data_IF_720319918608
#
_entry.id   IF_720319918608
#
_cell.length_a   1.000
_cell.length_b   1.000
_cell.length_c   1.000
_cell.angle_alpha   90.00
_cell.angle_beta   90.00
_cell.angle_gamma   90.00
#
_symmetry.space_group_name_H-M   'P 1'
#
loop_
_entity.id
_entity.type
_entity.pdbx_description
1 polymer ?
#
# COMPACT_ATOMS: atom_id res chain seq x y z
N UNK A 1 12.35 28.42 21.03
CA UNK A 1 11.47 27.90 19.36
C UNK A 1 12.96 27.30 18.65
N UNK A 2 12.99 26.27 18.02
CA UNK A 2 12.03 25.81 17.60
C UNK A 2 11.66 24.44 17.26
N UNK A 3 11.02 23.70 17.75
CA UNK A 3 10.21 22.41 17.68
C UNK A 3 9.20 21.63 16.54
N UNK A 4 9.68 22.61 14.98
CA UNK A 4 8.80 22.92 14.30
C UNK A 4 9.46 22.23 12.68
N UNK A 5 11.10 22.29 12.36
CA UNK A 5 11.45 22.29 11.65
C UNK A 5 11.81 20.77 10.86
N UNK A 6 11.27 19.61 11.71
CA UNK A 6 12.09 18.40 11.27
C UNK A 6 10.81 17.77 11.03
N UNK A 7 9.44 17.99 11.44
CA UNK A 7 8.46 17.20 11.17
C UNK A 7 8.01 17.00 9.44
N UNK A 8 8.62 17.81 8.49
CA UNK A 8 8.43 17.78 7.02
C UNK A 8 9.69 17.47 6.35
N UNK A 9 10.62 17.12 6.27
CA UNK A 9 11.69 17.15 5.50
C UNK A 9 12.25 16.28 4.91
N UNK A 10 11.41 14.73 5.44
CA UNK A 10 11.04 13.13 5.16
C UNK A 10 9.92 13.70 4.06
N UNK A 11 10.09 13.26 3.10
CA UNK A 11 8.72 12.18 1.98
C UNK A 11 8.40 11.57 2.97
N UNK A 12 6.94 11.22 2.96
CA UNK A 12 6.23 10.27 3.90
C UNK A 12 6.91 8.45 3.82
N UNK A 13 7.59 8.22 2.35
CA UNK A 13 8.49 7.63 2.35
C UNK A 13 10.00 8.31 1.33
N UNK A 14 10.76 7.05 1.31
CA UNK A 14 12.05 6.89 0.59
C UNK A 14 11.77 7.18 -1.00
N UNK A 15 12.88 7.89 -2.12
CA UNK A 15 12.19 7.39 -3.90
C UNK A 15 12.16 6.29 -4.13
N UNK A 16 12.51 5.19 -3.72
CA UNK A 16 12.91 3.85 -3.52
C UNK A 16 12.16 3.08 -2.98
N UNK A 17 11.71 3.51 -2.03
CA UNK A 17 10.18 3.17 -1.35
C UNK A 17 8.86 3.47 -2.59
N UNK A 18 8.90 4.53 -3.04
CA UNK A 18 7.78 5.25 -3.71
C UNK A 18 7.89 4.35 -5.03
N UNK A 19 8.87 4.22 -5.60
CA UNK A 19 8.85 3.92 -6.84
C UNK A 19 8.61 1.86 -6.99
N UNK A 20 9.13 1.58 -5.70
CA UNK A 20 8.64 0.09 -5.05
C UNK A 20 6.47 -0.15 -4.89
N UNK A 21 6.72 0.57 -4.25
CA UNK A 21 5.13 1.22 -4.01
C UNK A 21 4.41 1.38 -5.49
N UNK A 22 4.64 2.16 -5.70
CA UNK A 22 3.98 2.37 -7.43
C UNK A 22 4.00 1.13 -8.15
N UNK A 23 5.06 0.70 -8.62
CA UNK A 23 4.74 -1.08 -8.57
C UNK A 23 4.31 -1.71 -8.76
N UNK A 24 4.01 -1.58 -6.88
CA UNK A 24 2.80 -2.77 -6.13
C UNK A 24 1.59 -3.06 -6.62
N UNK A 25 1.30 -1.01 -5.96
CA UNK A 25 -0.24 -0.86 -6.45
C UNK A 25 -0.37 -0.94 -7.66
N UNK A 26 0.48 -1.03 -8.94
CA UNK A 26 0.56 -1.01 -10.53
C UNK A 26 -0.52 -2.33 -10.50
N UNK A 27 0.07 -3.84 -9.75
CA UNK A 27 0.37 -4.89 -9.70
C UNK A 27 -1.33 -5.28 -9.34
N UNK A 28 -1.42 -4.96 -7.96
CA UNK A 28 -3.03 -4.88 -7.16
C UNK A 28 -4.12 -4.55 -8.01
N UNK A 29 -3.59 -3.54 -8.51
CA UNK A 29 -4.78 -2.67 -9.16
C UNK A 29 -5.58 -3.13 -10.65
N UNK A 30 -4.02 -4.04 -10.93
CA UNK A 30 -4.51 -4.38 -12.80
C UNK A 30 -4.91 -6.26 -12.29
N UNK A 31 -5.17 -6.66 -10.67
CA UNK A 31 -6.17 -8.36 -10.64
C UNK A 31 -7.57 -8.22 -11.29
N UNK A 32 -8.11 -8.72 -11.70
CA UNK A 32 -9.55 -9.62 -11.50
C UNK A 32 -9.97 -9.84 -10.70
N UNK A 33 -11.22 -10.13 -10.55
CA UNK A 33 -11.63 -10.24 -9.26
C UNK A 33 -11.47 -11.51 -9.40
N UNK A 34 -11.22 -12.67 -10.40
CA UNK A 34 -11.34 -13.99 -9.91
C UNK A 34 -9.75 -14.26 -9.62
N UNK A 35 -9.11 -13.75 -9.97
CA UNK A 35 -7.51 -13.53 -9.47
C UNK A 35 -7.62 -13.37 -8.08
N UNK A 36 -8.14 -12.15 -7.27
CA UNK A 36 -8.33 -11.57 -5.97
C UNK A 36 -8.74 -12.50 -5.11
N UNK A 37 -10.25 -13.26 -5.73
CA UNK A 37 -10.73 -14.58 -5.02
C UNK A 37 -9.46 -15.56 -4.28
N UNK A 38 -8.88 -15.84 -5.57
CA UNK A 38 -8.01 -16.73 -5.60
C UNK A 38 -6.51 -16.59 -4.53
N UNK A 39 -6.30 -15.77 -4.51
CA UNK A 39 -5.43 -14.84 -3.56
C UNK A 39 -5.90 -14.79 -2.14
N UNK A 40 -6.90 -14.62 -1.97
CA UNK A 40 -7.88 -14.86 -0.82
C UNK A 40 -8.01 -16.56 0.02
N UNK A 41 -8.50 -17.38 -1.20
CA UNK A 41 -8.23 -18.67 -0.82
C UNK A 41 -7.37 -19.23 -0.56
N UNK A 42 -6.18 -18.52 -1.34
CA UNK A 42 -4.50 -19.08 -0.84
C UNK A 42 -3.80 -18.69 0.51
N UNK A 43 -4.81 -17.64 1.27
CA UNK A 43 -4.57 -17.09 2.10
C UNK A 43 -3.52 -16.25 2.14
N UNK A 44 -3.04 -15.34 1.10
CA UNK A 44 -2.17 -14.71 0.63
C UNK A 44 -2.83 -12.90 1.04
N UNK A 45 -3.88 -12.81 0.72
CA UNK A 45 -4.84 -11.63 1.04
C UNK A 45 -6.17 -11.90 1.35
N UNK A 46 -6.27 -11.09 2.73
CA UNK A 46 -7.61 -10.99 3.74
C UNK A 46 -8.29 -9.87 3.36
N UNK A 47 -10.31 -10.26 3.62
CA UNK A 47 -11.49 -9.73 3.08
C UNK A 47 -11.44 -8.90 4.41
N UNK A 48 -11.18 -7.62 4.24
CA UNK A 48 -11.54 -6.81 5.33
C UNK A 48 -13.01 -5.83 4.76
N UNK A 49 -13.81 -6.50 5.90
CA UNK A 49 -15.38 -5.87 6.12
C UNK A 49 -15.48 -4.42 7.06
N UNK A 50 -15.89 -3.54 6.34
CA UNK A 50 -15.75 -2.26 7.13
C UNK A 50 -16.80 -2.38 8.52
N UNK A 51 -16.35 -2.65 9.48
CA UNK A 51 -17.37 -2.53 10.63
C UNK A 51 -17.92 -1.31 10.84
N UNK A 52 -18.75 -0.60 10.32
CA UNK A 52 -19.77 0.81 11.22
C UNK A 52 -19.77 0.74 12.58
#
# INVERSE_FOLDING_TARGET
MNLLETKNAQGNIRSDEEDQFKKAAKITLALTDEQICLLIANGQFEEVSRDD
#
